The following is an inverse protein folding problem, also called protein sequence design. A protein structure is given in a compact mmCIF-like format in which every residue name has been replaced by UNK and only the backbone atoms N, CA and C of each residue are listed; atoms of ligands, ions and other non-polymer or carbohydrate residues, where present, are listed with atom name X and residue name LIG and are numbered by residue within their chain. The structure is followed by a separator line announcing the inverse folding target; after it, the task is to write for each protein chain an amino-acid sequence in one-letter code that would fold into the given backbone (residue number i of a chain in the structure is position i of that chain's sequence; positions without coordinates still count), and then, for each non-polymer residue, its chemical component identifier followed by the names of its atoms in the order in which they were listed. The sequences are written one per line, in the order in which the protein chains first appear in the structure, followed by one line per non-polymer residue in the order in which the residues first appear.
data_IF_350402440744
#
_entry.id   IF_350402440744
#
_cell.length_a   1.000
_cell.length_b   1.000
_cell.length_c   1.000
_cell.angle_alpha   90.00
_cell.angle_beta   90.00
_cell.angle_gamma   90.00
#
_symmetry.space_group_name_H-M   'P 1'
#
loop_
_entity.id
_entity.type
_entity.pdbx_description
1 polymer ?
#
# COMPACT_ATOMS: atom_id res chain seq x y z
N UNK A 1 -0.76 -4.18 -9.92
CA UNK A 1 -1.31 -4.81 -10.73
C UNK A 1 -1.72 -4.51 -11.89
N UNK A 2 -1.08 -4.93 -13.24
CA UNK A 2 -1.37 -5.08 -14.41
C UNK A 2 -2.98 -5.03 -14.58
N UNK A 3 -4.07 -3.76 -15.20
CA UNK A 3 -4.77 -3.73 -15.76
C UNK A 3 -4.95 -3.51 -17.14
N UNK A 4 -4.91 -4.71 -18.32
CA UNK A 4 -4.44 -5.43 -19.18
C UNK A 4 -5.38 -4.51 -20.37
N UNK A 5 -6.65 -3.78 -19.86
CA UNK A 5 -7.36 -3.32 -20.69
C UNK A 5 -6.95 -1.92 -21.15
N UNK A 6 -5.74 -0.87 -19.84
CA UNK A 6 -5.32 0.24 -20.10
C UNK A 6 -4.40 0.25 -20.90
N UNK A 7 -3.45 -1.05 -21.26
CA UNK A 7 -2.66 -0.86 -22.61
C UNK A 7 -3.43 -0.82 -23.84
N UNK A 8 -4.45 -0.86 -23.79
CA UNK A 8 -5.38 -0.68 -25.08
C UNK A 8 -5.38 0.59 -25.65
N UNK A 9 -5.86 1.50 -24.74
CA UNK A 9 -5.91 3.01 -24.60
C UNK A 9 -4.91 3.56 -24.74
N UNK A 10 -3.93 3.31 -25.06
CA UNK A 10 -2.99 4.71 -25.31
C UNK A 10 -1.86 4.62 -23.71
N UNK A 11 -1.96 3.39 -22.97
CA UNK A 11 -1.64 3.99 -21.42
C UNK A 11 -2.58 4.52 -20.26
N UNK A 12 -2.15 4.30 -18.96
CA UNK A 12 -3.14 4.63 -17.74
C UNK A 12 -2.86 5.97 -17.81
N UNK A 13 -2.21 7.40 -18.50
CA UNK A 13 -2.44 8.54 -18.50
C UNK A 13 -3.69 8.82 -19.11
N UNK A 14 -3.29 8.42 -20.53
CA UNK A 14 -4.26 8.72 -21.17
C UNK A 14 -6.05 8.21 -20.93
N UNK A 15 -6.15 7.00 -20.37
CA UNK A 15 -7.17 6.67 -19.90
C UNK A 15 -7.29 7.23 -18.42
N UNK A 16 -6.92 7.82 -17.67
CA UNK A 16 -6.89 8.50 -16.64
C UNK A 16 -7.66 10.26 -16.72
N UNK A 17 -6.48 11.26 -17.67
CA UNK A 17 -6.83 11.74 -18.02
C UNK A 17 -8.38 11.95 -18.50
N UNK A 18 -8.63 11.32 -19.32
CA UNK A 18 -10.11 11.14 -20.12
C UNK A 18 -11.30 11.01 -19.12
N UNK A 19 -10.84 10.86 -17.78
CA UNK A 19 -11.71 10.60 -16.60
C UNK A 19 -11.88 11.87 -15.57
N UNK A 20 -10.48 11.79 -15.09
CA UNK A 20 -10.05 12.54 -13.89
C UNK A 20 -9.55 13.87 -14.38
N UNK A 21 -9.01 14.90 -13.43
CA UNK A 21 -8.91 15.89 -13.61
C UNK A 21 -7.18 15.67 -13.14
N UNK A 22 -6.27 16.22 -13.52
CA UNK A 22 -4.88 16.06 -13.18
C UNK A 22 -4.07 17.29 -12.34
N UNK A 23 -3.72 16.76 -11.21
CA UNK A 23 -3.19 18.05 -9.98
C UNK A 23 -1.96 17.86 -10.28
N UNK A 24 -1.03 19.00 -10.14
CA UNK A 24 0.14 18.95 -10.21
C UNK A 24 0.65 19.13 -8.60
N UNK A 25 1.45 18.19 -8.35
CA UNK A 25 2.04 18.22 -7.17
C UNK A 25 3.62 18.55 -6.71
N UNK A 26 4.00 19.37 -5.38
CA UNK A 26 5.57 18.55 -5.18
C UNK A 26 5.93 17.63 -4.86
N UNK A 27 7.43 17.65 -5.04
CA UNK A 27 8.01 16.12 -4.88
C UNK A 27 9.20 16.89 -3.68
N UNK A 28 9.08 16.19 -2.41
CA UNK A 28 9.58 16.84 -1.37
C UNK A 28 10.74 15.83 -0.96
N UNK A 29 12.13 15.75 -0.35
CA UNK A 29 12.15 14.74 0.39
C UNK A 29 11.74 14.20 1.73
N UNK A 30 11.80 13.60 2.70
CA UNK A 30 11.28 13.42 4.03
C UNK A 30 12.03 14.07 4.78
N UNK A 31 12.91 14.97 5.12
CA UNK A 31 12.76 16.02 5.55
C UNK A 31 12.03 17.46 5.43
N UNK A 32 11.28 17.32 4.30
CA UNK A 32 10.51 18.35 3.74
C UNK A 32 11.41 19.67 2.88
N UNK A 33 12.37 19.37 2.22
CA UNK A 33 13.05 19.83 1.72
C UNK A 33 12.78 19.20 -0.08
N UNK A 34 12.22 20.47 -1.13
CA UNK A 34 11.94 20.64 -2.34
C UNK A 34 12.93 19.99 -2.97
N UNK A 35 12.43 18.72 -3.55
CA UNK A 35 13.21 17.59 -4.60
C UNK A 35 12.62 18.09 -5.87
N UNK A 36 11.82 18.47 -6.86
CA UNK A 36 10.83 18.39 -7.72
C UNK A 36 9.17 18.79 -7.83
N UNK A 37 8.77 18.63 -9.11
CA UNK A 37 7.49 18.59 -9.01
C UNK A 37 6.71 17.14 -10.06
N UNK A 38 5.77 17.17 -10.21
CA UNK A 38 5.22 16.03 -10.67
C UNK A 38 3.61 16.70 -11.61
N UNK A 39 3.66 16.08 -12.56
CA UNK A 39 2.22 17.21 -13.50
C UNK A 39 1.25 16.52 -13.11
N UNK A 40 0.95 15.20 -12.58
CA UNK A 40 -0.09 14.40 -12.45
C UNK A 40 0.24 13.38 -11.39
N UNK A 41 -0.48 14.31 -10.04
CA UNK A 41 -0.13 13.49 -8.72
C UNK A 41 -1.10 12.32 -8.73
N UNK A 42 -2.32 11.74 -9.82
CA UNK A 42 -3.59 10.83 -9.55
C UNK A 42 -2.61 9.43 -10.30
N UNK A 43 -1.17 9.86 -10.67
CA UNK A 43 -0.38 8.83 -11.52
C UNK A 43 0.98 8.21 -11.05
N UNK A 44 1.06 9.20 -9.57
CA UNK A 44 1.79 8.93 -8.72
C UNK A 44 1.90 7.27 -7.63
N UNK A 45 2.48 6.62 -7.42
CA UNK A 45 2.58 5.56 -6.86
C UNK A 45 3.39 5.23 -5.61
N UNK A 46 3.47 4.80 -4.53
CA UNK A 46 4.76 4.05 -3.21
C UNK A 46 5.26 3.13 -4.06
N UNK A 47 6.51 3.60 -3.47
CA UNK A 47 7.70 3.13 -4.57
C UNK A 47 8.15 2.96 -5.85
N UNK A 48 7.42 4.01 -6.28
CA UNK A 48 7.80 4.38 -7.93
C UNK A 48 9.05 5.31 -7.92
N UNK A 49 10.21 5.13 -8.96
CA UNK A 49 11.02 5.69 -8.95
C UNK A 49 11.27 6.69 -10.20
N UNK A 50 10.68 6.94 -11.30
CA UNK A 50 10.79 6.93 -12.37
C UNK A 50 9.31 8.21 -12.64
N UNK A 51 10.00 9.67 -13.36
CA UNK A 51 9.03 10.03 -13.66
C UNK A 51 8.42 11.12 -12.73
N UNK A 52 9.09 11.27 -11.30
CA UNK A 52 9.14 12.22 -10.01
C UNK A 52 9.82 13.56 -10.42
N UNK A 53 9.91 14.34 -11.82
CA UNK A 53 10.42 15.50 -12.10
C UNK A 53 11.78 15.93 -11.45
N UNK A 54 12.73 14.70 -10.73
CA UNK A 54 13.74 15.07 -9.72
C UNK A 54 15.13 14.88 -10.66
N UNK A 55 15.56 16.00 -10.11
CA UNK A 55 17.06 15.68 -11.37
C UNK A 55 18.21 14.66 -11.29
N UNK A 56 18.44 14.11 -12.05
CA UNK A 56 19.38 12.54 -12.29
C UNK A 56 20.73 12.55 -11.67
N UNK A 57 21.05 11.71 -10.75
CA UNK A 57 22.62 11.78 -10.81
C UNK A 57 23.01 11.64 -8.98
N UNK A 58 21.59 11.57 -8.35
CA UNK A 58 21.59 11.30 -7.18
C UNK A 58 21.28 10.24 -6.55
N UNK A 59 21.72 9.43 -5.33
CA UNK A 59 21.11 7.94 -4.80
C UNK A 59 19.48 7.59 -5.40
N UNK A 60 19.44 6.94 -5.10
CA UNK A 60 18.02 5.99 -5.61
C UNK A 60 16.48 6.22 -4.83
N UNK A 61 16.23 7.08 -5.09
CA UNK A 61 15.03 7.74 -4.52
C UNK A 61 13.68 7.00 -4.85
N UNK A 62 12.66 6.36 -4.14
CA UNK A 62 11.22 5.89 -4.54
C UNK A 62 10.44 6.78 -3.87
N UNK A 63 9.36 6.91 -4.32
CA UNK A 63 7.97 7.43 -3.48
C UNK A 63 7.57 6.86 -2.48
N UNK A 64 7.79 7.54 -1.10
CA UNK A 64 8.04 6.99 0.24
C UNK A 64 5.85 7.08 0.76
N UNK A 65 5.58 8.42 0.47
CA UNK A 65 4.16 8.81 1.12
C UNK A 65 3.96 9.69 -0.16
N UNK A 66 2.26 9.80 -0.49
CA UNK A 66 1.48 10.45 -1.56
C UNK A 66 0.47 10.92 -0.39
N UNK A 67 0.56 12.54 -0.24
CA UNK A 67 0.01 12.84 0.31
C UNK A 67 -1.22 14.00 -0.62
N UNK A 68 -2.10 12.96 -0.52
CA UNK A 68 -3.44 13.59 -1.94
C UNK A 68 -3.97 15.30 -1.03
N UNK A 69 -4.54 15.31 -0.08
CA UNK A 69 -5.28 16.34 0.24
C UNK A 69 -3.97 17.84 0.04
N UNK A 70 -2.86 17.70 0.27
CA UNK A 70 -1.76 18.74 0.45
C UNK A 70 -1.32 18.91 -1.04
N UNK A 71 -1.25 18.06 -1.82
CA UNK A 71 -0.92 17.86 -3.29
C UNK A 71 1.00 17.70 -3.03
N UNK A 72 1.18 16.79 -2.68
CA UNK A 72 2.67 16.32 -1.91
C UNK A 72 3.00 14.69 -1.73
N UNK A 73 4.01 15.00 -2.76
CA UNK A 73 4.54 13.41 -3.06
C UNK A 73 6.19 13.59 -1.96
N UNK A 74 6.11 12.66 -0.67
CA UNK A 74 7.59 12.37 -0.35
C UNK A 74 8.67 11.42 -1.08
N UNK A 75 9.35 11.54 -1.22
CA UNK A 75 10.56 10.57 -1.80
C UNK A 75 11.52 10.20 -0.45
N UNK A 76 11.92 9.15 -0.55
CA UNK A 76 13.08 8.43 0.26
C UNK A 76 14.24 7.64 -0.14
N UNK A 77 14.79 6.60 1.03
CA UNK A 77 15.70 5.61 0.10
C UNK A 77 14.75 4.69 0.26
N UNK A 78 15.15 3.50 -0.18
CA UNK A 78 14.61 2.31 -0.36
C UNK A 78 14.30 1.44 1.11
N UNK A 79 15.23 1.99 2.14
CA UNK A 79 14.98 1.63 3.45
C UNK A 79 13.39 1.79 3.40
N UNK A 80 13.00 2.95 3.79
CA UNK A 80 11.83 3.90 3.95
C UNK A 80 10.28 3.32 3.74
N UNK A 81 10.70 2.38 2.45
CA UNK A 81 9.64 1.81 2.31
C UNK A 81 9.21 0.37 2.62
N UNK A 82 10.00 -0.03 3.89
CA UNK A 82 9.70 -0.91 4.88
C UNK A 82 8.71 -0.75 6.09
N UNK A 83 7.94 -1.35 6.31
CA UNK A 83 6.98 -0.98 7.88
C UNK A 83 7.05 -2.50 8.62
N UNK A 84 6.86 -2.17 9.85
CA UNK A 84 6.50 -3.65 10.34
C UNK A 84 5.16 -4.11 11.03
N UNK A 85 4.56 -2.87 10.88
CA UNK A 85 2.80 -2.95 10.77
C UNK A 85 2.44 -2.44 9.58
N UNK A 86 0.87 -2.69 10.18
CA UNK A 86 -0.37 -2.13 9.01
C UNK A 86 -1.74 -2.01 9.25
N UNK A 87 -2.33 -1.23 9.28
CA UNK A 87 -3.75 -0.94 9.57
C UNK A 87 -4.74 -1.45 8.63
N UNK A 88 -5.48 -2.39 9.22
CA UNK A 88 -6.45 -2.77 7.65
C UNK A 88 -7.62 -2.86 8.02
N UNK A 89 -8.63 -1.86 7.05
CA UNK A 89 -10.01 -1.18 7.44
C UNK A 89 -10.78 -2.18 6.85
N UNK A 90 -12.22 -2.25 6.87
CA UNK A 90 -13.31 -2.81 6.40
C UNK A 90 -13.00 -4.62 6.38
N UNK A 91 -12.32 -5.12 7.09
CA UNK A 91 -12.12 -6.66 7.35
C UNK A 91 -14.05 -7.36 7.18
N UNK A 92 -13.74 -8.33 6.46
CA UNK A 92 -15.21 -8.71 6.25
C UNK A 92 -14.69 -10.18 6.57
N UNK A 93 -15.26 -10.77 8.05
CA UNK A 93 -14.86 -12.06 8.36
C UNK A 93 -15.40 -13.68 7.58
N UNK A 94 -15.04 -14.37 6.90
CA UNK A 94 -15.49 -15.61 6.83
C UNK A 94 -16.46 -16.50 8.02
N UNK A 95 -15.64 -16.64 9.11
CA UNK A 95 -17.26 -16.81 10.09
C UNK A 95 -16.34 -15.99 11.61
N UNK A 96 -17.70 -16.05 12.68
CA UNK A 96 -17.40 -15.56 13.28
C UNK A 96 -16.48 -16.22 14.14
N UNK A 97 -16.79 -17.39 14.25
CA UNK A 97 -15.93 -18.13 15.08
C UNK A 97 -14.24 -18.29 14.81
N UNK A 98 -13.70 -17.40 13.84
CA UNK A 98 -12.44 -17.45 13.24
C UNK A 98 -12.30 -15.92 14.74
N UNK A 99 -12.86 -14.78 14.19
CA UNK A 99 -12.72 -13.59 14.82
C UNK A 99 -12.46 -14.35 16.68
N UNK A 100 -13.39 -14.97 17.54
CA UNK A 100 -12.67 -15.52 18.73
C UNK A 100 -11.79 -16.21 18.91
N UNK A 101 -11.03 -17.30 17.73
CA UNK A 101 -9.97 -17.84 17.61
C UNK A 101 -8.92 -16.76 17.43
N UNK A 102 -8.72 -15.43 16.68
CA UNK A 102 -7.72 -14.76 16.61
C UNK A 102 -7.65 -13.65 17.88
N UNK A 103 -8.74 -13.83 18.97
CA UNK A 103 -8.56 -13.45 20.27
C UNK A 103 -7.44 -14.28 20.84
N UNK A 104 -7.55 -15.18 20.76
CA UNK A 104 -6.65 -16.64 21.38
C UNK A 104 -4.89 -17.17 20.74
N UNK A 105 -5.31 -16.94 19.69
CA UNK A 105 -3.59 -17.24 19.16
C UNK A 105 -3.13 -15.83 18.23
N UNK A 106 -3.75 -15.20 17.82
CA UNK A 106 -3.61 -13.57 16.75
C UNK A 106 -2.24 -14.08 15.92
N UNK A 107 -1.69 -15.60 15.30
CA UNK A 107 -1.02 -15.73 14.49
C UNK A 107 -1.76 -15.85 12.93
N UNK A 108 -1.43 -15.24 12.28
CA UNK A 108 -2.03 -15.07 10.78
C UNK A 108 -0.96 -15.19 9.56
N UNK A 109 -1.23 -16.07 8.53
CA UNK A 109 -0.58 -15.78 6.98
C UNK A 109 -1.25 -14.50 6.46
N UNK A 110 -0.60 -13.67 5.83
CA UNK A 110 -0.84 -12.28 5.70
C UNK A 110 -0.56 -12.02 3.94
N UNK A 111 -1.42 -11.85 2.93
CA UNK A 111 -1.27 -12.23 1.94
C UNK A 111 -1.98 -10.75 0.91
N UNK A 112 -1.16 -9.56 0.36
CA UNK A 112 -1.43 -8.31 0.23
C UNK A 112 -1.20 -7.99 -2.11
N UNK A 113 -1.05 -9.97 -2.47
CA UNK A 113 -1.08 -9.65 -3.66
C UNK A 113 -1.66 -10.91 -4.60
N UNK A 114 -2.06 -10.86 -5.31
CA UNK A 114 -2.52 -12.24 -6.02
C UNK A 114 -1.30 -13.10 -6.34
N UNK A 115 0.01 -12.75 -6.38
CA UNK A 115 1.23 -13.73 -6.93
C UNK A 115 2.10 -13.11 -5.86
N UNK A 116 2.14 -12.82 -4.48
CA UNK A 116 2.53 -12.58 -3.63
C UNK A 116 2.18 -13.92 -2.37
N UNK A 117 3.57 -14.22 -1.84
CA UNK A 117 3.92 -14.82 -1.18
C UNK A 117 2.53 -15.03 0.21
N UNK A 118 1.38 -15.46 0.68
CA UNK A 118 1.13 -15.26 2.29
C UNK A 118 2.35 -15.57 3.52
N UNK A 119 2.51 -14.22 4.61
CA UNK A 119 3.84 -14.08 5.22
C UNK A 119 3.22 -14.05 6.58
N UNK A 120 4.00 -14.78 7.61
CA UNK A 120 3.41 -15.12 8.71
C UNK A 120 3.14 -13.80 9.46
N UNK A 121 2.51 -13.22 10.28
CA UNK A 121 2.18 -12.07 10.84
C UNK A 121 1.21 -12.08 12.27
N UNK A 122 1.35 -11.02 12.73
CA UNK A 122 0.61 -11.33 14.08
C UNK A 122 -0.57 -10.27 13.89
N UNK A 123 -1.89 -10.24 14.68
CA UNK A 123 -3.18 -9.59 14.15
C UNK A 123 -3.71 -9.12 15.76
N UNK A 124 -3.96 -8.18 15.93
CA UNK A 124 -4.44 -7.22 16.88
C UNK A 124 -5.86 -6.81 15.79
N UNK A 125 -7.20 -7.05 16.94
CA UNK A 125 -8.12 -6.54 16.34
C UNK A 125 -8.81 -5.09 17.41
N UNK A 126 -8.28 -4.33 16.45
CA UNK A 126 -8.99 -3.18 17.03
C UNK A 126 -10.64 -2.57 17.19
N UNK A 127 -11.06 -3.37 16.46
CA UNK A 127 -12.80 -3.27 15.96
C UNK A 127 -13.09 -4.34 15.56
N UNK A 128 -14.58 -4.37 15.52
CA UNK A 128 -15.30 -5.30 14.22
C UNK A 128 -15.31 -5.41 13.03
N UNK A 129 -14.23 -4.22 12.90
CA UNK A 129 -14.03 -4.11 10.99
C UNK A 129 -12.69 -3.46 10.66
N UNK A 130 -11.93 -3.24 11.60
CA UNK A 130 -10.44 -2.67 11.72
C UNK A 130 -9.48 -3.75 12.68
N UNK A 131 -8.33 -4.42 11.88
CA UNK A 131 -7.09 -4.60 12.79
C UNK A 131 -5.85 -4.14 12.39
N UNK A 132 -5.21 -4.27 13.26
CA UNK A 132 -3.62 -4.39 13.21
C UNK A 132 -2.53 -5.61 12.86
N UNK A 133 -2.10 -5.17 11.62
CA UNK A 133 -1.35 -6.70 11.54
C UNK A 133 0.40 -6.42 11.95
N UNK A 134 0.84 -7.26 12.43
CA UNK A 134 2.39 -7.03 12.72
C UNK A 134 3.41 -7.94 12.37
N UNK A 135 4.52 -8.15 11.65
CA UNK A 135 5.40 -8.84 10.91
C UNK A 135 6.65 -8.51 12.20
N UNK A 136 7.30 -9.74 12.24
CA UNK A 136 8.53 -9.71 13.02
C UNK A 136 9.61 -8.62 12.20
N UNK A 137 9.43 -9.46 10.78
CA UNK A 137 10.75 -8.26 9.56
C UNK A 137 9.64 -7.13 9.14
N UNK A 138 10.55 -6.07 8.95
CA UNK A 138 9.94 -5.18 7.85
C UNK A 138 9.52 -5.46 6.75
N UNK A 139 7.96 -5.72 6.58
CA UNK A 139 7.63 -5.71 5.30
C UNK A 139 7.73 -4.86 4.16
N UNK A 140 8.01 -4.47 2.72
CA UNK A 140 7.77 -3.74 1.85
C UNK A 140 6.15 -3.14 2.09
N UNK A 141 6.08 -1.75 2.10
CA UNK A 141 4.85 -0.57 2.40
C UNK A 141 3.59 -1.32 1.20
N UNK A 142 2.40 -1.97 2.01
CA UNK A 142 1.38 -1.90 1.08
C UNK A 142 0.80 -0.54 0.55
N UNK A 143 0.26 -0.11 -0.25
CA UNK A 143 -0.56 1.02 -0.83
C UNK A 143 -1.70 0.87 -0.25
N UNK A 144 -2.45 2.13 0.30
CA UNK A 144 -3.51 2.65 0.68
C UNK A 144 -4.31 1.69 -0.36
N UNK A 145 -5.51 1.73 0.08
CA UNK A 145 -6.58 0.77 -1.15
C UNK A 145 -6.27 -0.18 -1.57
N UNK A 146 -5.20 -1.11 -1.22
CA UNK A 146 -4.71 -2.47 -1.32
C UNK A 146 -5.58 -3.44 -0.96
N UNK A 147 -5.84 -4.77 -1.45
CA UNK A 147 -6.94 -5.84 -0.51
C UNK A 147 -5.89 -6.65 -0.15
N UNK A 148 -6.60 -6.87 1.74
CA UNK A 148 -5.55 -7.37 2.25
C UNK A 148 -6.27 -8.99 2.52
N UNK A 149 -5.43 -10.28 2.68
CA UNK A 149 -6.14 -11.19 2.39
C UNK A 149 -5.07 -12.38 4.04
N UNK A 150 -6.23 -12.38 5.20
CA UNK A 150 -5.54 -13.45 5.58
C UNK A 150 -6.03 -14.95 6.16
N UNK A 151 -5.40 -15.53 6.03
CA UNK A 151 -5.28 -17.09 6.23
C UNK A 151 -5.00 -17.63 7.66
N UNK A 152 -5.08 -18.77 8.08
CA UNK A 152 -4.74 -19.89 8.98
C UNK A 152 -3.34 -20.00 8.39
N UNK A 153 -2.43 -20.54 9.54
CA UNK A 153 -0.97 -20.57 9.64
C UNK A 153 -0.85 -22.02 8.63
N UNK A 154 -1.82 -22.62 8.04
CA UNK A 154 -1.78 -23.68 7.28
C UNK A 154 -1.88 -23.24 5.81
N UNK A 155 -2.35 -22.31 5.51
CA UNK A 155 -2.60 -21.95 4.56
C UNK A 155 -4.10 -22.22 3.58
N UNK A 156 -4.73 -23.13 4.19
CA UNK A 156 -6.14 -23.60 3.62
C UNK A 156 -7.11 -23.40 3.97
N UNK A 157 -7.10 -22.28 4.55
CA UNK A 157 -8.69 -21.81 4.85
C UNK A 157 -8.45 -19.85 4.94
N UNK A 158 -9.57 -19.20 4.24
CA UNK A 158 -9.29 -17.30 4.58
C UNK A 158 -9.99 -17.11 5.71
N UNK A 159 -9.47 -16.40 6.63
CA UNK A 159 -10.44 -15.98 8.29
C UNK A 159 -10.68 -15.09 7.56
N UNK A 160 -10.65 -13.83 6.67
CA UNK A 160 -11.40 -12.77 6.27
C UNK A 160 -10.45 -11.88 5.55
N UNK A 161 -10.75 -10.87 5.17
CA UNK A 161 -10.04 -9.78 4.52
C UNK A 161 -10.60 -8.62 4.38
N UNK A 162 -9.44 -7.19 4.11
CA UNK A 162 -9.70 -6.03 4.06
C UNK A 162 -8.89 -4.98 3.55
N UNK A 163 -9.15 -3.74 3.39
CA UNK A 163 -8.60 -2.70 2.46
C UNK A 163 -7.20 -2.39 3.30
N UNK A 164 -6.35 -2.02 2.78
CA UNK A 164 -4.92 -1.47 3.57
C UNK A 164 -5.13 0.17 3.76
N UNK A 165 -5.02 0.82 4.79
CA UNK A 165 -5.07 2.06 5.08
C UNK A 165 -3.40 2.52 4.96
N UNK A 166 -3.60 4.44 5.06
CA UNK A 166 -2.88 4.89 4.94
C UNK A 166 -2.57 4.89 6.45
N UNK A 167 -1.54 5.11 7.13
CA UNK A 167 -0.89 5.23 8.36
C UNK A 167 -0.80 6.62 8.62
#
# INVERSE_FOLDING_TARGET
QDVCFISKTGGRETFLGNRIPFRKAEVVNEDGSPAGKVEALELVTIGQRKGLGIPGGGPKQYVVEVDTPNARVVIGEEASLYRKSLVVNNIIWSDTQDVQRLQTTNDVLVQSSAHGAAIPATVEILSHNSVRIAWSEAQRRIAPGQSVVLYNMTNTHVLGGGIATAE
#
